data_IF_723548547293
#
_entry.id   IF_723548547293
#
_cell.length_a   1.000
_cell.length_b   1.000
_cell.length_c   1.000
_cell.angle_alpha   90.00
_cell.angle_beta   90.00
_cell.angle_gamma   90.00
#
_symmetry.space_group_name_H-M   'P 1'
#
loop_
_entity.id
_entity.type
_entity.pdbx_description
1 polymer ?
#
# COMPACT_ATOMS: atom_id res chain seq x y z
N UNK A 1 35.44 21.23 -11.27
CA UNK A 1 34.83 21.71 -10.36
C UNK A 1 33.26 20.71 -10.54
N UNK A 2 33.21 19.89 -9.32
CA UNK A 2 31.67 19.18 -9.71
C UNK A 2 31.07 19.76 -8.19
N UNK A 3 29.88 20.24 -8.88
CA UNK A 3 28.65 20.43 -7.93
C UNK A 3 28.28 19.03 -7.12
N UNK A 4 27.85 18.87 -5.88
CA UNK A 4 27.27 17.32 -5.13
C UNK A 4 26.08 18.08 -4.20
N UNK A 5 25.64 19.34 -3.88
CA UNK A 5 23.76 19.33 -2.97
C UNK A 5 24.25 20.97 -2.69
N UNK A 6 22.80 21.37 -2.43
CA UNK A 6 22.09 22.45 -1.99
C UNK A 6 22.93 22.04 -0.32
N UNK A 7 23.13 22.58 0.48
CA UNK A 7 23.40 22.83 1.81
C UNK A 7 22.39 23.61 2.90
N UNK A 8 21.57 23.57 3.47
CA UNK A 8 20.61 24.19 3.89
C UNK A 8 21.02 23.78 5.76
N UNK A 9 20.59 25.24 6.85
CA UNK A 9 21.19 24.97 7.85
C UNK A 9 19.88 24.78 8.64
N UNK A 10 20.26 24.15 9.97
CA UNK A 10 18.74 23.80 10.95
C UNK A 10 19.08 24.12 11.91
N UNK A 11 18.35 24.31 13.39
CA UNK A 11 18.54 24.75 14.54
C UNK A 11 18.41 22.83 15.11
N UNK A 12 18.01 21.54 14.87
CA UNK A 12 18.29 20.80 15.15
C UNK A 12 18.45 19.44 14.07
N UNK A 13 19.04 18.97 13.90
CA UNK A 13 19.33 18.09 12.80
C UNK A 13 18.48 17.12 12.77
N UNK A 14 18.20 16.56 14.20
CA UNK A 14 17.58 15.36 14.81
C UNK A 14 15.94 16.25 14.10
N UNK A 15 15.63 16.91 14.97
CA UNK A 15 13.82 17.26 14.31
C UNK A 15 14.14 17.37 12.47
N UNK A 16 15.03 18.32 12.06
CA UNK A 16 14.95 18.31 10.67
C UNK A 16 14.98 16.38 9.86
N UNK A 17 15.68 15.71 10.43
CA UNK A 17 15.01 13.84 9.81
C UNK A 17 14.50 13.71 10.64
N UNK A 18 13.72 14.34 11.00
CA UNK A 18 11.97 13.40 11.77
C UNK A 18 11.16 14.04 10.45
N UNK A 19 11.53 14.69 10.03
CA UNK A 19 10.41 15.54 9.34
C UNK A 19 10.98 15.22 7.44
N UNK A 20 12.11 15.20 7.47
CA UNK A 20 12.73 14.82 5.95
C UNK A 20 12.30 13.35 5.56
N UNK A 21 12.93 12.74 7.20
CA UNK A 21 12.85 10.89 6.59
C UNK A 21 11.07 10.57 6.71
N UNK A 22 10.77 11.17 7.67
CA UNK A 22 9.13 10.66 7.81
C UNK A 22 8.40 10.81 7.51
N UNK A 23 8.19 12.27 7.09
CA UNK A 23 7.08 13.20 6.65
C UNK A 23 7.43 13.22 5.06
N UNK A 24 8.69 13.54 4.22
CA UNK A 24 9.03 13.53 3.23
C UNK A 24 9.23 12.27 2.31
N UNK A 25 9.84 11.01 3.29
CA UNK A 25 10.47 9.77 2.85
C UNK A 25 11.77 9.71 2.23
N UNK A 26 12.55 11.25 2.56
CA UNK A 26 13.91 10.85 2.17
C UNK A 26 15.13 10.13 2.89
N UNK A 27 15.52 9.87 2.01
CA UNK A 27 16.77 8.15 2.59
C UNK A 27 18.08 9.15 2.71
N UNK A 28 18.67 8.85 3.63
CA UNK A 28 19.99 9.89 4.21
C UNK A 28 20.93 8.86 3.59
N UNK A 29 21.60 9.42 2.41
CA UNK A 29 23.20 8.84 2.14
C UNK A 29 24.14 8.49 2.79
N UNK A 30 24.48 9.72 3.20
CA UNK A 30 25.33 10.09 4.13
C UNK A 30 25.04 10.79 5.71
N UNK A 31 26.14 10.55 6.77
CA UNK A 31 25.58 10.41 7.84
C UNK A 31 26.41 11.13 9.06
N UNK A 32 27.14 12.41 9.05
CA UNK A 32 28.42 12.87 9.66
C UNK A 32 27.66 13.77 11.12
N UNK A 33 27.15 13.50 11.54
CA UNK A 33 26.65 14.15 12.95
C UNK A 33 25.84 15.44 12.80
N UNK A 34 26.78 16.51 12.81
CA UNK A 34 26.29 17.73 12.61
C UNK A 34 25.89 18.03 10.91
N UNK A 35 25.82 17.34 10.10
CA UNK A 35 25.67 17.16 8.63
C UNK A 35 25.22 16.20 8.45
N UNK A 36 24.09 16.25 7.21
CA UNK A 36 23.37 14.93 7.18
C UNK A 36 23.02 15.29 5.75
N UNK A 37 23.59 14.20 4.29
CA UNK A 37 23.12 14.26 3.43
C UNK A 37 22.26 13.09 2.67
N UNK A 38 21.28 13.86 1.52
CA UNK A 38 20.29 12.78 1.07
C UNK A 38 20.34 12.57 -0.13
N UNK A 39 19.71 11.34 -0.16
CA UNK A 39 19.76 11.22 -1.76
C UNK A 39 19.03 11.98 -2.38
N UNK A 40 18.90 12.69 -3.31
CA UNK A 40 18.25 13.47 -4.24
C UNK A 40 18.61 14.79 -4.40
N UNK A 41 20.28 15.12 -3.68
CA UNK A 41 21.58 16.41 -3.54
C UNK A 41 21.11 17.67 -3.06
N UNK A 42 20.67 17.29 -1.76
CA UNK A 42 20.58 18.20 -0.67
C UNK A 42 21.02 17.71 0.35
N UNK A 43 21.36 18.49 1.54
CA UNK A 43 21.88 18.25 3.00
C UNK A 43 21.57 19.31 3.80
N UNK A 44 21.14 18.82 5.39
CA UNK A 44 21.06 19.59 6.80
C UNK A 44 22.48 19.89 7.41
N UNK A 45 22.24 21.00 7.83
CA UNK A 45 23.62 21.18 9.05
C UNK A 45 23.03 21.91 10.19
N UNK A 46 23.56 20.86 11.47
CA UNK A 46 23.29 21.92 12.68
C UNK A 46 23.40 23.73 12.58
N UNK A 47 22.84 24.69 12.58
CA UNK A 47 23.28 26.17 12.27
C UNK A 47 24.41 26.52 13.06
N UNK A 48 24.59 26.21 14.66
CA UNK A 48 25.64 26.56 15.49
C UNK A 48 27.21 25.95 14.91
N UNK A 49 26.90 24.77 14.39
CA UNK A 49 28.29 24.39 13.76
C UNK A 49 28.40 24.88 12.92
N UNK A 50 27.16 25.42 11.92
CA UNK A 50 27.95 26.18 10.47
C UNK A 50 28.22 27.26 10.61
N UNK A 51 27.85 28.41 11.56
CA UNK A 51 27.64 29.00 12.04
C UNK A 51 29.49 29.16 12.39
N UNK A 52 29.92 28.43 13.45
CA UNK A 52 31.42 28.54 13.47
C UNK A 52 32.25 28.08 12.09
N UNK A 53 31.91 27.86 11.40
CA UNK A 53 32.58 27.29 9.44
C UNK A 53 32.15 28.79 8.85
N UNK A 54 31.89 29.66 8.86
CA UNK A 54 31.13 31.26 8.97
C UNK A 54 31.93 32.09 9.45
N UNK A 55 32.76 32.15 10.65
CA UNK A 55 33.15 32.93 11.15
C UNK A 55 32.59 33.54 12.57
N UNK A 56 31.27 33.37 12.45
CA UNK A 56 30.49 33.25 13.52
C UNK A 56 29.13 34.56 12.76
N UNK A 57 28.99 34.48 11.59
CA UNK A 57 28.28 35.30 10.18
C UNK A 57 26.94 34.62 11.02
N UNK A 58 26.26 35.88 11.45
CA UNK A 58 24.66 35.09 11.32
C UNK A 58 23.75 34.74 10.54
N UNK A 59 22.81 33.34 10.58
CA UNK A 59 22.03 32.80 9.70
C UNK A 59 20.52 33.09 9.90
N UNK A 60 20.53 33.78 9.35
CA UNK A 60 18.96 33.96 8.97
C UNK A 60 17.73 33.00 9.45
N UNK A 61 16.84 33.23 9.57
CA UNK A 61 15.48 32.34 9.43
C UNK A 61 14.51 32.64 8.23
N UNK A 62 13.31 31.96 7.44
CA UNK A 62 12.44 32.57 6.70
C UNK A 62 13.49 33.49 6.16
N UNK A 63 14.37 33.41 5.40
CA UNK A 63 15.10 34.39 4.41
C UNK A 63 13.76 34.63 3.24
N UNK A 64 13.16 33.31 2.51
CA UNK A 64 12.47 33.65 1.41
C UNK A 64 13.31 33.31 0.56
N UNK A 65 14.18 33.34 -0.10
CA UNK A 65 15.25 33.88 -0.99
C UNK A 65 15.64 32.04 -1.81
N UNK A 66 15.60 30.86 -1.45
CA UNK A 66 15.65 29.80 -1.92
C UNK A 66 14.31 28.80 -1.33
N UNK A 67 14.08 27.75 -2.48
CA UNK A 67 13.28 26.58 -1.97
C UNK A 67 14.22 25.12 -2.18
N UNK A 68 13.55 24.21 -0.87
CA UNK A 68 13.65 22.82 -1.94
C UNK A 68 12.80 22.18 -2.52
N UNK A 69 12.84 21.91 -3.92
CA UNK A 69 11.73 21.22 -5.02
C UNK A 69 11.86 19.89 -5.05
N UNK A 70 10.27 18.84 -4.78
CA UNK A 70 10.30 17.81 -4.63
C UNK A 70 8.90 17.53 -5.68
N UNK A 71 9.40 16.35 -6.59
CA UNK A 71 8.27 15.92 -6.69
C UNK A 71 7.55 14.72 -6.47
N UNK A 72 6.15 14.55 -6.58
CA UNK A 72 5.00 13.95 -6.04
C UNK A 72 3.86 13.44 -6.56
N UNK A 73 3.53 12.50 -7.15
CA UNK A 73 2.13 11.97 -7.85
C UNK A 73 1.25 12.53 -7.22
N UNK A 74 0.87 12.45 -5.55
CA UNK A 74 -0.62 12.31 -4.75
C UNK A 74 -0.14 13.93 -4.23
N UNK A 75 0.01 15.06 -4.66
CA UNK A 75 0.07 16.16 -4.14
C UNK A 75 -0.91 16.40 -2.98
N UNK A 76 -2.17 16.44 -3.23
CA UNK A 76 -3.17 16.22 -2.18
C UNK A 76 -2.86 15.46 -1.02
N UNK A 77 -3.17 13.81 -1.34
CA UNK A 77 -2.71 13.30 -0.12
C UNK A 77 -1.66 13.72 0.74
N UNK A 78 -0.03 14.73 0.30
CA UNK A 78 0.94 14.64 0.71
C UNK A 78 0.38 16.16 1.75
N UNK A 79 -0.29 17.12 0.81
CA UNK A 79 -0.10 18.28 1.62
C UNK A 79 -1.20 18.16 2.97
N UNK A 80 -2.35 16.57 3.00
CA UNK A 80 -3.22 16.32 3.94
C UNK A 80 -2.38 16.20 5.02
N UNK A 81 -1.22 15.41 4.91
CA UNK A 81 -0.58 14.81 5.85
C UNK A 81 0.56 15.59 6.74
N UNK A 82 0.65 16.91 5.48
CA UNK A 82 1.41 17.87 6.22
C UNK A 82 0.45 18.78 7.21
N UNK A 83 -0.99 19.16 6.57
CA UNK A 83 -1.75 20.18 7.63
C UNK A 83 -1.79 19.25 8.74
N UNK A 84 -1.99 17.98 8.60
CA UNK A 84 -2.23 17.11 10.13
C UNK A 84 -1.01 17.04 10.88
N UNK A 85 0.06 17.17 10.70
CA UNK A 85 1.34 17.24 11.05
C UNK A 85 1.72 18.95 11.78
N UNK A 86 0.70 19.65 11.40
CA UNK A 86 0.77 21.29 12.01
C UNK A 86 1.61 21.97 10.71
N UNK A 87 2.06 21.58 9.56
CA UNK A 87 3.31 22.25 8.97
C UNK A 87 2.35 23.48 8.33
N UNK A 88 3.42 24.60 8.40
CA UNK A 88 2.97 26.25 8.05
C UNK A 88 2.83 26.03 6.68
N UNK A 89 2.07 26.27 5.57
CA UNK A 89 1.57 26.25 4.67
C UNK A 89 1.99 28.04 3.87
N UNK A 90 3.00 28.28 3.18
CA UNK A 90 2.61 29.65 2.29
C UNK A 90 1.55 29.30 1.32
N UNK A 91 1.00 28.50 0.63
CA UNK A 91 -0.36 27.75 0.13
C UNK A 91 -0.52 26.37 0.25
N UNK A 92 -1.95 26.18 0.03
CA UNK A 92 -1.92 24.45 -0.01
C UNK A 92 -1.82 24.48 -1.54
N UNK A 93 -2.20 22.89 -1.87
CA UNK A 93 -2.14 22.43 -3.56
C UNK A 93 -3.11 23.77 -3.89
N UNK A 94 -2.26 23.76 -5.45
CA UNK A 94 -3.23 24.89 -6.02
C UNK A 94 -2.55 24.53 -7.88
N UNK A 95 -3.54 24.62 -8.33
CA UNK A 95 -3.02 24.23 -10.29
C UNK A 95 -2.15 25.71 -10.50
N UNK A 96 -1.07 25.36 -11.46
CA UNK A 96 0.01 25.88 -11.85
C UNK A 96 -1.07 26.48 -13.89
N UNK A 97 -0.61 27.58 -14.30
CA UNK A 97 -1.26 27.48 -15.55
C UNK A 97 -1.00 26.41 -16.42
N UNK A 98 0.04 26.06 -16.28
CA UNK A 98 0.42 24.21 -17.12
C UNK A 98 -0.29 23.14 -16.23
N UNK A 99 -1.21 23.35 -15.46
CA UNK A 99 -2.19 22.01 -15.19
C UNK A 99 -1.32 21.13 -14.39
N UNK A 100 -0.07 21.84 -13.85
CA UNK A 100 0.89 21.11 -12.63
C UNK A 100 -0.10 21.64 -11.33
N UNK A 101 -0.73 20.59 -10.11
CA UNK A 101 -0.72 20.55 -8.89
C UNK A 101 1.15 20.73 -7.99
N UNK A 102 0.77 21.67 -7.37
CA UNK A 102 1.91 22.40 -6.75
C UNK A 102 1.51 22.66 -5.06
N UNK A 103 1.99 22.27 -4.04
CA UNK A 103 2.03 23.08 -2.66
C UNK A 103 3.35 23.63 -2.18
N UNK A 104 3.58 24.76 -1.28
CA UNK A 104 4.69 25.55 -0.63
C UNK A 104 3.90 25.26 0.60
N UNK A 105 5.56 25.19 1.54
CA UNK A 105 5.53 25.58 2.77
C UNK A 105 6.78 25.47 3.22
N UNK A 106 6.54 25.83 4.53
CA UNK A 106 7.95 25.73 5.61
C UNK A 106 8.46 24.12 6.31
N UNK A 107 9.58 24.05 6.19
CA UNK A 107 10.31 23.16 7.11
C UNK A 107 10.13 23.83 8.50
N UNK A 108 10.78 22.63 9.50
CA UNK A 108 10.64 23.01 10.91
C UNK A 108 11.42 23.84 11.26
N UNK A 109 12.68 24.58 10.36
CA UNK A 109 13.61 25.68 10.13
C UNK A 109 12.75 26.66 9.34
N UNK A 110 12.18 27.03 9.00
CA UNK A 110 11.59 27.98 8.20
C UNK A 110 12.27 27.92 6.78
N UNK A 111 12.48 26.86 6.28
CA UNK A 111 12.94 26.87 4.68
C UNK A 111 11.82 26.31 4.05
N UNK A 112 11.78 27.04 2.46
CA UNK A 112 10.83 27.14 1.70
C UNK A 112 11.18 25.62 1.08
N UNK A 113 9.95 24.53 1.10
CA UNK A 113 10.25 23.42 0.49
C UNK A 113 8.46 23.82 -0.69
N UNK A 114 9.07 23.03 -2.07
CA UNK A 114 7.61 22.98 -2.68
C UNK A 114 7.81 21.48 -3.06
N UNK A 115 6.26 20.90 -3.30
CA UNK A 115 6.17 19.76 -4.07
C UNK A 115 5.37 20.17 -5.35
N UNK A 116 5.73 19.54 -5.93
CA UNK A 116 4.99 19.42 -7.43
C UNK A 116 4.92 18.72 -8.17
N UNK A 117 3.61 17.95 -8.83
CA UNK A 117 3.41 17.10 -8.92
C UNK A 117 3.86 16.80 -10.41
N UNK A 118 5.21 15.19 -10.62
CA UNK A 118 5.29 14.70 -11.72
C UNK A 118 4.83 15.04 -12.90
N UNK A 119 5.50 15.94 -13.97
CA UNK A 119 5.07 16.10 -15.23
C UNK A 119 4.05 15.14 -15.83
N UNK A 120 5.24 13.88 -15.80
CA UNK A 120 4.86 12.78 -16.54
C UNK A 120 3.50 11.92 -15.43
N UNK A 121 3.33 12.60 -14.62
CA UNK A 121 1.87 12.09 -14.24
C UNK A 121 0.67 13.28 -14.44
N UNK A 122 0.96 14.29 -14.51
CA UNK A 122 0.38 15.30 -14.96
C UNK A 122 -0.22 15.47 -16.48
N UNK A 123 1.01 14.37 -17.44
CA UNK A 123 0.67 14.04 -18.71
C UNK A 123 -0.54 12.81 -18.58
N UNK A 124 -0.30 11.84 -17.78
CA UNK A 124 -0.95 10.15 -17.48
C UNK A 124 -2.78 11.19 -17.39
N UNK A 125 -2.47 12.33 -16.24
CA UNK A 125 -4.04 12.63 -15.97
C UNK A 125 -4.59 13.32 -17.04
N UNK A 126 -4.12 14.00 -17.69
CA UNK A 126 -4.81 14.58 -19.09
C UNK A 126 -5.51 13.85 -20.06
N UNK A 127 -4.17 13.17 -20.09
CA UNK A 127 -4.51 11.59 -20.95
C UNK A 127 -6.14 11.28 -20.57
N UNK A 128 -6.45 11.09 -19.39
CA UNK A 128 -7.58 10.26 -18.50
C UNK A 128 -8.77 11.24 -18.77
N UNK A 129 -8.54 12.77 -18.58
CA UNK A 129 -9.78 13.74 -18.57
C UNK A 129 -9.72 13.67 -20.30
N UNK A 130 -9.42 12.62 -21.16
CA UNK A 130 -9.36 12.80 -22.77
C UNK A 130 -8.92 14.11 -23.27
N UNK A 131 -7.43 14.84 -22.97
CA UNK A 131 -6.85 15.67 -23.97
C UNK A 131 -5.91 14.42 -24.71
N UNK A 132 -6.35 15.20 -25.89
CA UNK A 132 -5.06 14.31 -27.32
C UNK A 132 -3.58 14.69 -27.07
N UNK A 133 -2.58 14.03 -27.33
CA UNK A 133 -1.02 14.21 -27.11
C UNK A 133 -0.60 15.43 -27.27
N UNK A 134 -0.71 16.06 -28.16
CA UNK A 134 -0.20 17.22 -28.89
C UNK A 134 -0.51 18.49 -27.41
N UNK A 135 -1.88 18.74 -27.25
CA UNK A 135 -2.56 19.50 -26.19
C UNK A 135 -1.74 19.09 -24.71
N UNK A 136 -1.65 17.73 -24.62
CA UNK A 136 -0.59 17.87 -23.84
C UNK A 136 0.95 17.64 -23.28
N UNK A 137 1.25 17.92 -24.53
CA UNK A 137 2.60 17.96 -24.86
C UNK A 137 3.02 19.61 -24.86
N UNK A 138 1.79 20.57 -25.11
CA UNK A 138 1.52 22.08 -25.34
C UNK A 138 1.90 22.44 -23.78
N UNK A 139 0.47 21.73 -22.99
CA UNK A 139 0.78 22.40 -21.54
C UNK A 139 1.30 21.35 -20.75
N UNK A 140 2.13 20.40 -20.65
CA UNK A 140 2.88 19.76 -19.71
C UNK A 140 4.86 20.39 -20.42
N UNK A 141 4.55 20.63 -21.31
CA UNK A 141 6.29 20.65 -21.97
C UNK A 141 6.74 19.69 -22.03
N UNK A 142 6.35 18.30 -22.37
CA UNK A 142 6.90 17.18 -22.61
C UNK A 142 7.08 16.98 -23.83
N UNK A 143 7.78 16.25 -24.09
CA UNK A 143 8.30 15.72 -25.60
C UNK A 143 7.24 14.69 -25.75
N UNK A 144 7.27 14.73 -27.16
CA UNK A 144 5.97 13.59 -27.31
C UNK A 144 6.28 12.27 -26.85
N UNK A 145 7.65 11.66 -27.32
CA UNK A 145 8.13 10.53 -26.96
C UNK A 145 8.12 10.24 -25.67
N UNK A 146 7.97 11.42 -24.58
CA UNK A 146 8.19 11.51 -22.89
C UNK A 146 6.89 11.15 -22.62
N UNK A 147 5.78 12.11 -23.34
CA UNK A 147 4.51 11.94 -22.75
C UNK A 147 4.00 10.47 -23.19
N UNK A 148 3.89 9.72 -23.84
CA UNK A 148 3.86 8.90 -24.43
C UNK A 148 4.15 7.71 -23.75
N UNK A 149 5.45 8.01 -23.56
CA UNK A 149 6.01 6.63 -22.36
C UNK A 149 5.44 7.15 -20.78
N UNK A 150 5.21 7.95 -20.11
CA UNK A 150 4.33 8.27 -19.15
C UNK A 150 3.11 7.97 -19.17
N UNK A 151 2.08 8.14 -20.22
CA UNK A 151 0.82 7.89 -20.30
C UNK A 151 0.80 6.40 -20.03
N UNK A 152 1.80 5.63 -20.96
CA UNK A 152 1.64 3.97 -21.09
C UNK A 152 2.06 3.72 -19.57
N UNK A 153 2.98 4.07 -19.08
CA UNK A 153 3.82 3.70 -17.43
C UNK A 153 2.41 3.81 -16.54
N UNK A 154 1.98 5.18 -16.70
CA UNK A 154 0.72 5.36 -15.76
C UNK A 154 -0.81 4.49 -15.68
N UNK A 155 -0.55 4.52 -17.06
CA UNK A 155 -1.90 3.98 -17.49
C UNK A 155 -1.66 2.01 -17.10
N UNK A 156 -0.90 1.57 -16.88
CA UNK A 156 -0.44 0.38 -16.94
C UNK A 156 -0.12 0.07 -15.24
N UNK A 157 -0.05 1.39 -14.57
CA UNK A 157 -0.12 1.66 -13.41
C UNK A 157 -1.38 1.23 -13.20
N UNK A 158 -1.62 -0.20 -11.61
CA UNK A 158 -3.10 -0.19 -11.52
C UNK A 158 -3.49 1.36 -10.58
N UNK A 159 -4.42 1.74 -11.68
CA UNK A 159 -5.15 2.95 -11.52
C UNK A 159 -5.64 2.85 -9.66
N UNK A 160 -4.96 3.69 -9.30
CA UNK A 160 -5.60 4.12 -7.93
C UNK A 160 -7.27 4.51 -7.79
N UNK A 161 -7.87 4.23 -8.46
CA UNK A 161 -9.38 4.65 -8.49
C UNK A 161 -9.59 3.92 -7.04
N UNK A 162 -9.99 4.59 -6.07
CA UNK A 162 -10.21 5.01 -4.70
C UNK A 162 -10.96 3.79 -4.40
N UNK A 163 -9.83 3.29 -3.27
CA UNK A 163 -10.12 2.85 -2.06
C UNK A 163 -9.00 3.87 -1.38
N UNK A 164 -9.55 5.01 -1.53
CA UNK A 164 -9.36 6.41 -0.58
C UNK A 164 -9.96 5.55 0.47
N UNK A 165 -9.40 4.57 1.94
CA UNK A 165 -9.58 5.08 2.90
C UNK A 165 -9.39 6.36 3.19
N UNK A 166 -10.34 7.63 3.32
CA UNK A 166 -9.53 8.81 4.16
C UNK A 166 -8.92 8.46 5.42
N UNK A 167 -8.14 8.30 6.05
CA UNK A 167 -7.56 8.25 7.42
C UNK A 167 -6.28 8.83 7.56
N UNK A 168 -6.01 9.97 7.84
CA UNK A 168 -5.20 10.74 8.29
C UNK A 168 -5.30 11.35 9.34
N UNK A 169 -6.80 12.35 9.68
CA UNK A 169 -7.20 12.82 10.69
C UNK A 169 -8.31 12.36 11.56
N UNK A 170 -9.45 11.96 10.87
CA UNK A 170 -10.61 11.51 11.14
C UNK A 170 -10.31 10.59 12.06
N UNK A 171 -9.26 9.18 12.14
CA UNK A 171 -9.12 8.50 12.87
C UNK A 171 -8.49 8.85 14.51
N UNK A 172 -7.35 9.70 13.92
CA UNK A 172 -7.09 10.48 15.69
C UNK A 172 -8.31 10.93 16.63
N UNK A 173 -8.90 11.67 15.78
CA UNK A 173 -10.06 11.99 17.02
C UNK A 173 -11.53 11.24 17.05
N UNK A 174 -11.61 10.35 16.28
CA UNK A 174 -12.52 9.15 16.58
C UNK A 174 -11.95 8.08 17.42
N UNK A 175 -10.43 8.03 17.29
CA UNK A 175 -9.64 7.05 18.74
C UNK A 175 -9.96 8.01 19.74
N UNK A 176 -9.66 9.42 19.56
CA UNK A 176 -9.59 9.81 21.34
C UNK A 176 -11.18 10.03 21.77
N UNK A 177 -12.06 10.15 21.04
CA UNK A 177 -13.63 9.88 21.91
C UNK A 177 -13.99 8.56 21.91
N UNK A 178 -13.03 7.53 21.52
CA UNK A 178 -13.63 6.23 21.47
C UNK A 178 -13.06 5.61 22.59
N UNK A 179 -11.83 6.22 23.19
CA UNK A 179 -11.02 6.25 24.14
C UNK A 179 -11.64 6.34 25.42
N UNK A 180 -12.75 8.14 25.30
CA UNK A 180 -13.03 8.74 25.84
C UNK A 180 -14.32 7.86 26.52
N UNK A 181 -14.88 6.60 25.74
CA UNK A 181 -16.17 5.88 25.75
C UNK A 181 -17.05 6.32 25.11
N UNK A 182 -17.08 6.61 24.02
CA UNK A 182 -17.72 6.83 22.60
C UNK A 182 -18.35 6.04 22.01
N UNK A 183 -18.92 4.71 22.58
CA UNK A 183 -19.43 3.60 21.58
C UNK A 183 -19.59 3.68 20.15
N UNK A 184 -20.12 5.21 19.52
CA UNK A 184 -20.40 5.26 18.12
C UNK A 184 -18.98 5.34 17.83
N UNK A 185 -18.08 6.63 17.82
CA UNK A 185 -17.11 6.76 17.66
C UNK A 185 -16.02 5.25 17.34
N UNK A 186 -16.23 4.35 18.75
CA UNK A 186 -15.61 3.19 18.60
C UNK A 186 -15.86 2.09 17.48
N UNK A 187 -17.36 2.01 16.94
CA UNK A 187 -17.64 1.40 15.80
C UNK A 187 -17.79 2.17 14.60
N UNK A 188 -17.17 3.27 14.52
CA UNK A 188 -16.78 4.15 13.18
C UNK A 188 -15.42 3.90 13.03
N UNK A 189 -14.48 3.64 13.94
CA UNK A 189 -13.23 3.07 13.87
C UNK A 189 -13.40 1.94 13.41
N UNK A 190 -13.63 0.60 14.02
CA UNK A 190 -13.46 -0.68 13.45
C UNK A 190 -14.38 -1.04 12.32
N UNK A 191 -15.48 -0.54 11.59
CA UNK A 191 -15.95 -0.22 10.26
C UNK A 191 -14.91 0.19 9.37
N UNK A 192 -14.19 1.51 9.68
CA UNK A 192 -13.14 1.38 9.08
C UNK A 192 -12.16 0.70 8.50
N UNK A 193 -11.82 0.26 9.29
CA UNK A 193 -10.43 -1.18 9.47
C UNK A 193 -11.04 -2.72 9.05
N UNK A 194 -12.19 -3.06 9.29
CA UNK A 194 -12.52 -4.88 9.50
C UNK A 194 -12.56 -4.91 7.96
N UNK A 195 -12.68 -4.50 7.02
CA UNK A 195 -12.61 -4.94 5.52
C UNK A 195 -11.19 -4.80 5.06
N UNK A 196 -10.21 -4.03 5.82
CA UNK A 196 -8.92 -4.12 5.85
C UNK A 196 -8.27 -5.29 6.64
N UNK A 197 -8.99 -5.53 7.68
CA UNK A 197 -8.50 -7.23 8.76
C UNK A 197 -9.10 -8.31 7.38
N UNK A 198 -10.35 -8.23 7.32
CA UNK A 198 -11.00 -9.60 6.51
C UNK A 198 -9.88 -9.70 5.19
N UNK A 199 -9.47 -8.45 4.37
CA UNK A 199 -9.03 -8.44 3.33
C UNK A 199 -7.20 -9.05 3.68
N UNK A 200 -7.18 -8.89 4.79
CA UNK A 200 -5.48 -9.28 5.04
C UNK A 200 -5.60 -10.72 5.49
N UNK A 201 -6.89 -11.27 5.89
CA UNK A 201 -7.26 -12.45 6.41
C UNK A 201 -7.27 -13.70 5.48
N UNK A 202 -8.16 -12.79 4.24
CA UNK A 202 -8.73 -13.63 3.52
C UNK A 202 -6.86 -14.06 2.55
N UNK A 203 -6.09 -13.59 2.49
CA UNK A 203 -5.03 -12.87 1.63
C UNK A 203 -4.24 -14.43 2.56
N UNK A 204 -3.83 -14.44 3.62
CA UNK A 204 -3.18 -15.17 4.59
C UNK A 204 -3.70 -16.47 5.23
N UNK A 205 -5.08 -16.65 4.95
CA UNK A 205 -5.99 -17.79 5.30
C UNK A 205 -6.24 -18.56 3.94
N UNK A 206 -6.06 -17.96 3.00
CA UNK A 206 -6.33 -18.13 1.50
C UNK A 206 -8.31 -19.12 1.81
N UNK A 207 -8.60 -19.06 3.16
CA UNK A 207 -10.04 -19.77 3.08
C UNK A 207 -10.97 -18.35 3.36
N UNK A 208 -12.20 -18.47 2.52
CA UNK A 208 -13.12 -17.09 3.27
C UNK A 208 -13.71 -17.30 4.66
N UNK A 209 -14.12 -18.52 4.97
CA UNK A 209 -14.77 -18.70 6.06
C UNK A 209 -13.84 -18.35 7.33
N UNK A 210 -12.46 -18.70 7.50
CA UNK A 210 -11.71 -19.22 8.08
C UNK A 210 -10.89 -17.38 7.82
N UNK A 211 -11.53 -16.97 7.30
CA UNK A 211 -11.19 -15.24 7.22
C UNK A 211 -11.58 -14.45 7.78
N UNK A 212 -13.39 -15.05 7.55
CA UNK A 212 -14.47 -14.38 8.73
C UNK A 212 -14.75 -14.32 9.61
N UNK A 213 -13.63 -15.77 10.11
CA UNK A 213 -14.23 -15.56 12.00
C UNK A 213 -12.42 -15.60 12.55
N UNK A 214 -11.60 -14.98 12.16
CA UNK A 214 -10.17 -14.31 11.95
C UNK A 214 -10.36 -12.96 12.26
N UNK A 215 -11.40 -12.44 11.50
CA UNK A 215 -11.57 -10.85 11.09
C UNK A 215 -12.39 -10.82 12.25
N UNK A 216 -13.07 -11.31 12.59
CA UNK A 216 -13.78 -11.29 14.07
C UNK A 216 -13.13 -11.25 15.36
N UNK A 217 -12.38 -12.08 15.30
CA UNK A 217 -11.60 -12.73 16.73
C UNK A 217 -10.44 -11.26 16.34
N UNK A 218 -9.86 -10.59 15.19
CA UNK A 218 -9.62 -9.92 15.50
C UNK A 218 -10.08 -8.19 15.69
N UNK A 219 -11.05 -8.27 14.89
CA UNK A 219 -11.93 -7.19 15.88
C UNK A 219 -12.18 -7.02 17.02
N UNK A 220 -12.57 -8.46 17.50
CA UNK A 220 -12.62 -8.35 19.14
C UNK A 220 -11.60 -8.33 19.95
N UNK A 221 -10.54 -8.65 19.72
CA UNK A 221 -9.12 -8.16 20.27
C UNK A 221 -8.75 -6.44 19.78
N UNK A 222 -9.00 -6.24 19.23
CA UNK A 222 -8.79 -4.72 18.81
C UNK A 222 -9.89 -3.89 19.52
N UNK A 223 -10.98 -4.07 20.19
CA UNK A 223 -11.87 -3.20 20.92
C UNK A 223 -11.61 -3.54 22.33
N UNK A 224 -11.14 -4.83 22.10
CA UNK A 224 -10.70 -5.36 24.12
C UNK A 224 -9.46 -4.37 23.91
N UNK A 225 -8.93 -4.62 23.59
CA UNK A 225 -7.27 -3.81 23.79
C UNK A 225 -7.66 -2.15 22.91
N UNK A 226 -8.68 -1.79 23.20
CA UNK A 226 -8.52 -0.22 22.46
C UNK A 226 -7.71 0.73 23.53
N UNK A 227 -8.18 0.52 24.49
CA UNK A 227 -7.85 1.08 25.70
C UNK A 227 -6.02 1.37 25.99
N UNK A 228 -4.98 0.34 25.34
CA UNK A 228 -3.64 0.86 24.90
C UNK A 228 -3.17 0.95 23.44
N UNK A 229 -4.47 1.90 22.91
CA UNK A 229 -3.59 2.10 21.54
C UNK A 229 -3.22 4.14 21.58
N UNK A 230 -1.92 3.85 21.58
CA UNK A 230 -1.33 5.11 22.36
C UNK A 230 -1.07 6.38 21.26
N UNK A 231 -1.99 6.47 19.88
CA UNK A 231 -1.49 7.25 18.85
C UNK A 231 -0.11 7.37 18.07
N UNK A 232 0.87 6.33 18.29
CA UNK A 232 2.13 6.39 17.83
C UNK A 232 2.24 6.45 16.06
N UNK A 233 0.83 5.31 16.23
CA UNK A 233 1.12 5.34 14.38
C UNK A 233 -0.81 5.22 14.34
N UNK A 234 -1.28 5.01 12.94
CA UNK A 234 -2.63 5.13 12.19
C UNK A 234 -3.19 3.89 13.22
N UNK A 235 -4.74 4.20 13.32
CA UNK A 235 -5.55 3.26 14.36
C UNK A 235 -5.42 2.13 13.18
N UNK A 236 -5.47 2.11 11.74
CA UNK A 236 -5.48 1.04 10.92
C UNK A 236 -3.95 0.07 11.33
N UNK A 237 -3.19 0.77 11.32
CA UNK A 237 -1.71 -0.10 11.49
C UNK A 237 -1.77 -0.68 12.57
N UNK A 238 -1.92 0.23 13.59
CA UNK A 238 -1.93 -1.06 15.26
C UNK A 238 -3.39 -2.14 14.73
N UNK A 239 -4.26 -1.77 14.25
CA UNK A 239 -5.38 -3.13 14.36
C UNK A 239 -4.46 -4.11 13.31
N UNK A 240 -4.19 -3.43 12.13
CA UNK A 240 -3.03 -4.73 11.11
C UNK A 240 -2.08 -5.69 11.95
N UNK A 241 -1.04 -4.93 13.09
CA UNK A 241 -0.40 -5.43 13.62
C UNK A 241 -0.66 -6.27 14.86
N UNK A 242 -2.10 -6.39 15.32
CA UNK A 242 -2.87 -7.43 15.83
C UNK A 242 -3.00 -8.56 15.08
N UNK A 243 -3.80 -7.71 13.93
CA UNK A 243 -4.11 -8.86 12.92
C UNK A 243 -2.84 -10.30 12.29
N UNK A 244 -2.10 -9.25 12.04
CA UNK A 244 -0.59 -10.20 11.76
C UNK A 244 -0.19 -10.79 13.18
N UNK A 245 -0.23 -10.92 14.34
CA UNK A 245 0.19 -11.36 15.39
C UNK A 245 -0.89 -12.71 15.81
N UNK A 246 -2.00 -12.67 15.61
CA UNK A 246 -3.43 -13.02 15.41
C UNK A 246 -2.99 -14.14 14.43
N UNK A 247 -2.70 -14.09 12.97
CA UNK A 247 -2.74 -14.75 11.90
C UNK A 247 -1.65 -15.66 11.78
N UNK A 248 -0.25 -15.56 12.57
CA UNK A 248 0.81 -16.12 12.43
C UNK A 248 0.39 -17.12 13.70
N UNK A 249 -0.36 -17.23 14.68
CA UNK A 249 -0.37 -18.00 15.83
C UNK A 249 -2.12 -18.22 15.78
N UNK A 250 -2.86 -18.42 14.91
CA UNK A 250 -4.10 -19.67 14.47
C UNK A 250 -3.42 -20.77 13.89
N UNK A 251 -4.60 -21.59 14.04
CA UNK A 251 -4.06 -22.94 13.69
C UNK A 251 -4.21 -23.14 12.04
N UNK A 252 -3.74 -24.00 11.14
CA UNK A 252 -3.38 -23.86 10.07
C UNK A 252 -4.94 -23.58 9.38
N UNK A 253 -5.17 -23.19 8.23
CA UNK A 253 -6.32 -23.19 7.20
C UNK A 253 -6.64 -24.19 6.88
N UNK A 254 -7.86 -24.29 6.15
CA UNK A 254 -7.97 -25.49 5.54
C UNK A 254 -7.07 -25.79 4.01
N UNK A 255 -6.88 -24.32 3.92
CA UNK A 255 -6.08 -24.17 2.10
C UNK A 255 -4.65 -24.94 2.78
N UNK A 256 -4.05 -24.19 3.89
CA UNK A 256 -2.33 -24.35 4.38
C UNK A 256 -2.79 -25.79 4.85
N UNK A 257 -3.38 -26.38 5.65
CA UNK A 257 -3.53 -27.65 5.63
C UNK A 257 -3.29 -28.55 4.46
N UNK A 258 -3.81 -28.68 3.04
CA UNK A 258 -3.75 -29.18 2.00
C UNK A 258 -2.03 -29.09 1.34
N UNK A 259 -1.23 -28.71 1.96
CA UNK A 259 0.58 -28.66 1.94
C UNK A 259 0.47 -28.42 0.51
N UNK A 260 -0.29 -27.42 -0.41
CA UNK A 260 0.15 -27.06 -1.20
C UNK A 260 1.69 -26.60 -1.26
N UNK A 261 2.31 -26.84 -2.61
CA UNK A 261 3.85 -25.97 -2.43
C UNK A 261 4.10 -25.64 -4.11
N UNK A 262 4.76 -25.02 -4.17
CA UNK A 262 5.28 -24.65 -5.71
C UNK A 262 5.23 -25.50 -6.41
N UNK A 263 5.98 -26.27 -6.30
CA UNK A 263 6.31 -27.52 -7.08
C UNK A 263 4.81 -28.48 -7.81
N UNK A 264 4.25 -28.28 -6.52
CA UNK A 264 3.10 -28.85 -6.66
C UNK A 264 2.01 -28.35 -7.95
N UNK A 265 1.93 -26.99 -7.71
CA UNK A 265 1.47 -26.01 -8.87
C UNK A 265 1.95 -26.49 -10.37
N UNK A 266 3.59 -26.44 -10.27
CA UNK A 266 4.39 -26.76 -11.43
C UNK A 266 3.47 -28.05 -12.19
N UNK A 267 3.54 -29.38 -11.37
CA UNK A 267 3.31 -30.35 -11.76
C UNK A 267 1.56 -30.29 -11.94
N UNK A 268 1.22 -29.34 -11.37
CA UNK A 268 -0.34 -29.76 -11.78
C UNK A 268 -1.05 -28.49 -12.92
N UNK A 269 0.33 -27.77 -13.33
CA UNK A 269 0.32 -27.00 -14.56
C UNK A 269 0.81 -27.42 -15.69
N UNK A 270 1.56 -28.98 -15.61
CA UNK A 270 1.63 -29.57 -16.50
C UNK A 270 0.93 -30.27 -16.74
N UNK A 271 0.00 -30.71 -16.19
CA UNK A 271 -1.05 -32.03 -16.42
C UNK A 271 -2.44 -31.66 -16.62
N UNK A 272 -2.27 -30.72 -18.09
CA UNK A 272 -3.76 -29.85 -18.43
C UNK A 272 -4.88 -31.70 -19.12
N UNK A 273 -5.48 -31.58 -18.10
CA UNK A 273 -6.29 -32.55 -18.79
C UNK A 273 -7.05 -31.82 -20.48
N UNK A 274 -7.43 -33.48 -21.39
CA UNK A 274 -7.38 -33.54 -22.64
C UNK A 274 -9.04 -32.52 -23.14
N UNK A 275 -9.67 -32.34 -22.12
CA UNK A 275 -11.23 -31.66 -22.53
C UNK A 275 -11.58 -30.43 -21.36
N UNK A 276 -11.43 -29.31 -22.65
CA UNK A 276 -11.74 -27.75 -21.88
C UNK A 276 -13.02 -27.62 -20.91
N UNK A 277 -13.48 -27.64 -20.12
CA UNK A 277 -15.09 -27.16 -19.47
C UNK A 277 -15.19 -26.14 -20.49
N UNK A 278 -16.86 -26.27 -20.92
CA UNK A 278 -17.33 -25.16 -22.28
C UNK A 278 -18.90 -25.13 -21.37
N UNK A 279 -19.09 -25.12 -20.52
CA UNK A 279 -20.44 -24.48 -19.79
C UNK A 279 -20.58 -22.54 -19.89
N UNK A 280 -22.14 -22.50 -20.18
CA UNK A 280 -22.63 -21.05 -19.50
C UNK A 280 -22.06 -19.84 -18.96
N UNK A 281 -21.30 -20.89 -17.60
CA UNK A 281 -20.52 -20.45 -16.67
C UNK A 281 -18.99 -20.40 -16.53
N UNK A 282 -18.35 -20.76 -17.65
CA UNK A 282 -17.01 -20.92 -17.96
C UNK A 282 -16.05 -19.92 -17.51
N UNK A 283 -16.26 -18.68 -17.80
CA UNK A 283 -15.95 -17.62 -17.68
C UNK A 283 -16.12 -17.10 -16.07
N UNK A 284 -17.22 -17.33 -15.81
CA UNK A 284 -17.47 -16.82 -14.08
C UNK A 284 -16.54 -17.86 -13.02
N UNK A 285 -15.98 -19.19 -13.65
CA UNK A 285 -15.53 -20.27 -13.36
C UNK A 285 -14.11 -19.72 -13.62
N UNK A 286 -13.98 -19.38 -14.44
CA UNK A 286 -12.10 -18.96 -14.65
C UNK A 286 -11.70 -17.74 -14.19
N UNK A 287 -12.57 -16.32 -13.66
CA UNK A 287 -12.10 -15.84 -12.58
C UNK A 287 -12.60 -16.36 -10.98
N UNK A 288 -12.76 -17.07 -11.10
CA UNK A 288 -13.42 -18.01 -9.60
C UNK A 288 -11.82 -18.55 -8.97
N UNK A 289 -11.80 -19.47 -10.61
CA UNK A 289 -10.24 -20.10 -10.74
C UNK A 289 -9.35 -19.14 -10.41
N UNK A 290 -8.63 -17.74 -10.85
CA UNK A 290 -7.81 -16.76 -11.02
C UNK A 290 -7.74 -16.49 -9.28
N UNK A 291 -8.96 -16.14 -8.71
CA UNK A 291 -8.39 -15.87 -7.22
C UNK A 291 -8.10 -16.82 -6.44
N UNK A 292 -8.73 -17.92 -6.89
CA UNK A 292 -8.52 -19.55 -5.75
C UNK A 292 -6.66 -19.47 -5.99
N UNK A 293 -6.41 -19.47 -7.61
CA UNK A 293 -4.80 -19.67 -7.83
C UNK A 293 -4.38 -18.45 -7.11
N UNK A 294 -4.43 -17.32 -7.16
CA UNK A 294 -3.82 -16.14 -6.67
C UNK A 294 -3.28 -16.00 -4.94
N UNK A 295 -4.91 -17.08 -4.28
CA UNK A 295 -4.63 -16.87 -2.97
C UNK A 295 -4.02 -18.21 -2.45
N UNK A 296 -4.59 -19.43 -3.36
CA UNK A 296 -3.31 -20.77 -3.57
C UNK A 296 -1.78 -20.26 -3.37
N UNK A 297 -1.35 -19.56 -4.44
CA UNK A 297 0.23 -19.12 -4.26
C UNK A 297 1.08 -18.53 -3.18
N UNK A 298 -0.01 -18.03 -2.56
CA UNK A 298 0.47 -17.35 -1.28
C UNK A 298 0.23 -18.25 -0.55
N UNK A 299 0.04 -19.72 -0.29
CA UNK A 299 0.12 -20.39 0.44
C UNK A 299 1.82 -21.22 0.48
N UNK A 300 2.43 -21.18 -0.94
CA UNK A 300 3.28 -21.51 -0.84
C UNK A 300 4.51 -21.04 -0.52
N UNK A 301 4.53 -19.88 0.47
CA UNK A 301 4.88 -18.54 0.80
C UNK A 301 5.13 -19.52 2.42
N UNK A 302 5.91 -19.52 3.38
CA UNK A 302 6.33 -19.50 4.87
C UNK A 302 5.25 -18.55 5.41
N UNK A 303 4.63 -18.64 6.87
CA UNK A 303 3.60 -17.51 6.96
C UNK A 303 4.39 -16.15 7.14
N UNK A 304 5.51 -16.18 7.54
CA UNK A 304 6.21 -14.88 7.74
C UNK A 304 6.33 -14.38 6.58
N UNK A 305 6.83 -14.61 5.62
CA UNK A 305 6.90 -14.56 4.59
C UNK A 305 5.65 -13.60 3.46
N UNK A 306 5.17 -14.81 3.58
CA UNK A 306 3.96 -14.35 2.88
C UNK A 306 3.15 -13.39 3.66
N UNK A 307 3.12 -12.72 4.73
CA UNK A 307 2.31 -11.99 5.39
C UNK A 307 3.04 -10.51 4.84
N UNK A 308 4.56 -10.38 4.86
CA UNK A 308 5.23 -9.43 4.46
C UNK A 308 5.00 -9.23 2.76
N UNK A 309 4.59 -10.27 2.22
CA UNK A 309 4.65 -10.39 0.58
C UNK A 309 2.83 -9.82 0.40
N UNK A 310 2.13 -10.14 1.02
CA UNK A 310 0.48 -9.42 1.15
C UNK A 310 0.64 -7.86 1.67
N UNK A 311 1.47 -8.08 2.57
CA UNK A 311 0.93 -6.33 3.18
C UNK A 311 2.01 -5.37 1.84
N UNK A 312 3.08 -5.95 1.54
CA UNK A 312 3.74 -5.34 0.02
C UNK A 312 2.56 -5.06 -0.96
N UNK A 313 1.93 -5.96 -1.27
CA UNK A 313 1.53 -6.50 -2.96
C UNK A 313 0.13 -5.83 -2.47
N UNK A 314 -0.66 -6.36 -1.68
CA UNK A 314 -1.79 -5.56 -1.71
C UNK A 314 -2.55 -4.47 -0.50
N UNK A 315 -1.43 -4.25 0.32
CA UNK A 315 -1.60 -3.09 1.38
C UNK A 315 -0.48 -1.97 1.25
N UNK A 316 0.21 -2.20 0.43
CA UNK A 316 1.37 -1.15 -0.59
C UNK A 316 1.47 -0.44 0.94
N UNK A 317 1.87 -1.06 2.00
CA UNK A 317 2.35 -0.04 3.01
C UNK A 317 4.14 0.00 3.26
N UNK A 318 4.33 1.07 4.08
CA UNK A 318 5.91 1.35 4.05
C UNK A 318 6.48 0.44 4.37
N UNK A 319 7.92 0.65 4.45
CA UNK A 319 8.53 -0.82 5.64
C UNK A 319 8.88 -0.42 6.62
N UNK A 320 8.62 0.67 6.87
CA UNK A 320 8.39 0.81 8.35
C UNK A 320 7.25 0.86 9.06
N UNK A 321 6.22 0.73 8.35
CA UNK A 321 4.21 0.29 8.86
C UNK A 321 4.77 -1.14 8.81
N UNK A 322 5.75 -1.88 7.42
CA UNK A 322 5.56 -3.15 7.55
C UNK A 322 6.05 -3.94 8.22
N UNK A 323 7.22 -3.49 8.96
CA UNK A 323 7.94 -3.29 10.12
C UNK A 323 6.92 -3.71 11.44
N UNK A 324 6.94 -2.45 11.99
CA UNK A 324 5.75 -2.63 12.96
C UNK A 324 4.52 -3.60 12.84
N UNK A 325 4.26 -3.69 11.54
CA UNK A 325 2.86 -4.96 11.72
C UNK A 325 3.64 -6.23 11.60
N UNK A 326 4.52 -6.26 11.04
CA UNK A 326 5.31 -7.37 11.28
C UNK A 326 5.70 -8.20 12.60
N UNK A 327 6.19 -7.11 13.35
CA UNK A 327 7.29 -7.12 14.68
C UNK A 327 8.22 -7.38 13.81
N UNK A 328 8.84 -6.89 13.09
CA UNK A 328 10.32 -6.67 12.99
C UNK A 328 11.12 -5.23 12.50
N UNK A 329 11.89 -5.35 12.54
CA UNK A 329 12.70 -3.79 12.15
C UNK A 329 12.19 -3.49 10.69
N UNK A 330 12.24 -2.41 10.39
CA UNK A 330 12.59 -2.01 8.82
C UNK A 330 13.51 -2.91 7.65
N UNK A 331 14.55 -2.73 8.18
CA UNK A 331 15.84 -3.45 7.55
C UNK A 331 15.41 -5.19 6.94
N UNK A 332 14.79 -5.60 8.57
CA UNK A 332 14.72 -7.10 8.25
C UNK A 332 13.08 -7.22 7.30
N UNK A 333 12.62 -6.51 7.55
CA UNK A 333 10.91 -6.74 6.42
C UNK A 333 11.45 -6.54 5.21
N UNK A 334 12.74 -5.57 4.69
CA UNK A 334 12.97 -5.37 3.38
C UNK A 334 13.61 -6.50 2.90
N UNK A 335 14.40 -6.70 3.54
CA UNK A 335 15.16 -8.09 3.15
C UNK A 335 14.76 -9.20 3.17
N UNK A 336 13.61 -9.49 4.02
CA UNK A 336 12.29 -10.64 3.69
C UNK A 336 11.64 -10.24 2.41
N UNK A 337 11.17 -9.27 2.45
CA UNK A 337 10.46 -8.91 0.79
C UNK A 337 11.39 -9.21 -0.33
N UNK A 338 12.37 -8.58 0.28
CA UNK A 338 13.18 -8.79 -1.62
C UNK A 338 13.15 -10.13 -1.61
N UNK A 339 13.86 -11.02 -1.09
CA UNK A 339 13.76 -12.55 -0.94
C UNK A 339 12.76 -13.41 -1.51
N UNK A 340 11.47 -12.80 -0.62
CA UNK A 340 9.74 -13.47 -1.20
C UNK A 340 10.00 -12.92 -2.65
N UNK A 341 9.94 -11.83 -2.91
CA UNK A 341 9.73 -11.03 -4.51
C UNK A 341 10.73 -11.66 -5.56
N UNK A 342 11.49 -12.56 -5.06
CA UNK A 342 12.63 -13.16 -6.31
C UNK A 342 11.94 -14.58 -5.78
N UNK A 343 11.84 -14.77 -4.76
CA UNK A 343 11.55 -16.83 -4.77
C UNK A 343 9.37 -16.59 -5.81
N UNK A 344 8.47 -15.55 -5.46
CA UNK A 344 7.75 -15.48 -6.36
C UNK A 344 7.33 -15.36 -7.53
N UNK A 345 8.31 -14.28 -7.75
CA UNK A 345 8.73 -14.01 -9.35
C UNK A 345 9.28 -15.12 -10.10
N UNK A 346 10.64 -15.57 -9.69
CA UNK A 346 10.98 -16.78 -10.27
C UNK A 346 9.66 -17.79 -10.66
N UNK A 347 9.10 -18.17 -9.73
CA UNK A 347 7.78 -19.03 -10.00
C UNK A 347 6.61 -19.10 -11.03
N UNK A 348 6.91 -17.46 -11.15
CA UNK A 348 5.42 -16.86 -12.09
C UNK A 348 5.89 -17.04 -13.29
N UNK A 349 7.12 -16.29 -13.18
CA UNK A 349 7.52 -16.43 -14.45
C UNK A 349 8.22 -17.82 -15.49
N UNK A 350 8.04 -18.90 -14.21
CA UNK A 350 8.22 -20.26 -15.06
C UNK A 350 7.03 -20.90 -15.35
N UNK A 351 5.47 -21.05 -14.51
CA UNK A 351 4.61 -21.54 -14.97
C UNK A 351 3.44 -21.11 -15.07
N UNK A 352 3.51 -19.44 -15.09
CA UNK A 352 2.37 -18.90 -15.24
C UNK A 352 1.81 -18.02 -16.12
N UNK A 353 0.80 -18.08 -16.90
CA UNK A 353 0.30 -17.73 -18.54
C UNK A 353 -0.24 -16.60 -18.26
N UNK A 354 -0.30 -15.74 -16.91
CA UNK A 354 -0.60 -14.04 -17.23
C UNK A 354 0.84 -13.69 -17.49
N UNK A 355 2.25 -14.21 -16.80
CA UNK A 355 3.31 -13.31 -16.95
C UNK A 355 4.43 -13.81 -18.36
N UNK A 356 3.84 -14.35 -19.06
CA UNK A 356 4.89 -15.10 -20.44
C UNK A 356 4.11 -15.38 -21.66
N UNK A 357 3.74 -15.19 -22.67
CA UNK A 357 2.96 -15.86 -24.03
C UNK A 357 3.47 -17.31 -24.09
N UNK A 358 4.27 -17.70 -23.52
CA UNK A 358 4.59 -19.36 -23.22
C UNK A 358 5.03 -19.97 -21.72
N UNK A 359 3.78 -19.75 -21.12
CA UNK A 359 3.58 -20.30 -19.85
C UNK A 359 2.53 -21.16 -19.67
N UNK A 360 2.93 -22.50 -19.32
CA UNK A 360 2.51 -23.63 -19.10
C UNK A 360 0.74 -23.95 -18.37
N UNK A 361 0.42 -23.06 -17.09
CA UNK A 361 -0.91 -22.59 -16.94
C UNK A 361 -1.80 -21.18 -17.76
N UNK A 362 -3.14 -22.12 -18.19
CA UNK A 362 -4.25 -21.66 -19.02
C UNK A 362 -5.21 -21.40 -17.96
N UNK A 363 -5.74 -20.38 -16.82
CA UNK A 363 -7.10 -21.04 -16.18
C UNK A 363 -8.36 -21.21 -16.64
N UNK A 364 -8.40 -21.20 -18.20
CA UNK A 364 -9.81 -21.47 -18.98
C UNK A 364 -9.94 -22.66 -19.08
N UNK A 365 -8.38 -23.73 -19.52
CA UNK A 365 -8.21 -25.18 -19.70
C UNK A 365 -8.60 -25.66 -18.42
N UNK A 366 -8.10 -25.39 -17.04
CA UNK A 366 -8.23 -25.90 -15.93
C UNK A 366 -9.84 -25.97 -14.82
N UNK A 367 -10.19 -25.51 -15.53
CA UNK A 367 -11.66 -25.19 -15.08
C UNK A 367 -12.29 -26.41 -14.53
N UNK A 368 -12.83 -27.42 -15.09
CA UNK A 368 -13.19 -28.68 -15.39
C UNK A 368 -12.39 -29.54 -14.38
N UNK A 369 -10.87 -29.18 -14.05
CA UNK A 369 -9.98 -29.90 -13.12
C UNK A 369 -10.49 -29.39 -11.54
N UNK A 370 -9.84 -28.30 -11.10
CA UNK A 370 -10.20 -27.49 -10.39
C UNK A 370 -12.03 -27.56 -10.04
N UNK A 371 -13.02 -28.06 -10.96
CA UNK A 371 -14.35 -28.22 -10.14
C UNK A 371 -14.20 -30.08 -9.91
N UNK A 372 -13.80 -30.53 -10.22
CA UNK A 372 -14.00 -32.24 -9.79
C UNK A 372 -12.41 -32.12 -8.60
N UNK A 373 -11.68 -31.43 -8.61
CA UNK A 373 -11.21 -31.38 -6.76
C UNK A 373 -11.98 -30.46 -5.91
N UNK A 374 -13.13 -30.04 -6.14
CA UNK A 374 -13.75 -29.19 -5.45
C UNK A 374 -13.14 -28.02 -4.82
N UNK A 375 -12.14 -27.68 -5.42
CA UNK A 375 -11.70 -26.17 -5.27
C UNK A 375 -12.20 -25.04 -5.85
N UNK A 376 -13.23 -25.14 -6.83
CA UNK A 376 -13.89 -24.08 -7.01
C UNK A 376 -15.76 -24.70 -7.29
N UNK A 377 -16.60 -24.07 -6.78
CA UNK A 377 -17.66 -24.57 -6.71
C UNK A 377 -18.77 -23.60 -7.68
N UNK A 378 -19.66 -24.53 -8.82
CA UNK A 378 -20.64 -23.70 -8.98
C UNK A 378 -21.77 -23.06 -8.29
N UNK A 379 -22.40 -23.50 -7.31
CA UNK A 379 -23.31 -23.15 -6.44
C UNK A 379 -22.76 -22.11 -5.42
N UNK A 380 -21.25 -22.41 -5.25
CA UNK A 380 -20.18 -21.70 -4.25
C UNK A 380 -19.19 -20.65 -5.07
N UNK A 381 -20.07 -19.99 -5.57
CA UNK A 381 -19.02 -18.39 -6.32
C UNK A 381 -18.99 -17.31 -4.95
N UNK A 382 -17.56 -17.23 -4.65
CA UNK A 382 -17.13 -16.37 -3.50
C UNK A 382 -16.55 -15.25 -4.33
N UNK A 383 -15.77 -15.59 -5.33
CA UNK A 383 -14.69 -14.03 -5.41
C UNK A 383 -15.63 -13.43 -6.57
N UNK A 384 -16.65 -13.97 -7.83
CA UNK A 384 -16.60 -13.51 -9.00
C UNK A 384 -17.66 -12.69 -9.27
N UNK A 385 -18.80 -13.34 -7.83
CA UNK A 385 -20.11 -12.72 -7.69
C UNK A 385 -20.14 -11.50 -7.19
N UNK A 386 -18.51 -11.34 -6.30
CA UNK A 386 -18.73 -9.58 -5.44
C UNK A 386 -18.65 -8.71 -6.55
N UNK A 387 -19.42 -7.73 -6.06
CA UNK A 387 -19.61 -6.50 -7.07
C UNK A 387 -17.81 -5.79 -7.04
N UNK A 388 -17.05 -5.85 -6.47
CA UNK A 388 -15.96 -4.59 -6.70
C UNK A 388 -14.56 -6.35 -7.58
N UNK A 389 -14.82 -7.72 -7.33
CA UNK A 389 -14.16 -8.74 -8.40
C UNK A 389 -14.75 -8.52 -9.80
N UNK A 390 -15.94 -7.71 -9.67
CA UNK A 390 -16.49 -7.98 -11.46
C UNK A 390 -15.57 -6.74 -12.10
N UNK A 391 -15.48 -5.04 -11.14
CA UNK A 391 -15.04 -4.38 -11.76
C UNK A 391 -13.18 -4.57 -11.65
N UNK A 392 -12.31 -5.37 -10.75
CA UNK A 392 -11.67 -5.71 -11.19
C UNK A 392 -10.82 -6.56 -11.67
N UNK A 393 -11.90 -7.55 -12.85
CA UNK A 393 -11.55 -8.33 -13.66
C UNK A 393 -11.71 -7.49 -15.25
N UNK A 394 -12.37 -6.62 -15.19
CA UNK A 394 -11.53 -5.53 -16.30
C UNK A 394 -10.66 -5.35 -16.05
N UNK A 395 -9.75 -4.96 -15.31
CA UNK A 395 -8.38 -4.06 -15.31
C UNK A 395 -7.04 -4.95 -15.32
N UNK A 396 -7.83 -6.83 -15.71
CA UNK A 396 -6.15 -7.73 -15.75
C UNK A 396 -5.60 -7.39 -17.17
N UNK A 397 -5.32 -6.63 -18.16
CA UNK A 397 -4.95 -6.69 -19.45
C UNK A 397 -3.60 -5.88 -19.56
N UNK A 398 -2.45 -5.29 -18.49
CA UNK A 398 -1.69 -4.61 -18.57
C UNK A 398 -0.43 -5.20 -17.85
N UNK A 399 0.43 -5.94 -18.86
CA UNK A 399 1.71 -6.21 -17.54
C UNK A 399 2.73 -6.25 -18.56
N UNK A 400 3.80 -5.55 -18.81
CA UNK A 400 5.68 -5.20 -18.76
C UNK A 400 6.30 -4.74 -17.47
N UNK A 401 7.55 -4.64 -17.29
CA UNK A 401 8.02 -6.13 -16.67
C UNK A 401 8.91 -4.44 -15.90
N UNK A 402 9.49 -4.72 -14.09
CA UNK A 402 10.21 -5.28 -13.31
C UNK A 402 8.95 -6.06 -12.31
N UNK A 403 7.56 -5.89 -12.04
CA UNK A 403 6.50 -6.21 -11.26
C UNK A 403 5.88 -6.75 -11.40
N UNK A 404 5.86 -7.42 -12.68
CA UNK A 404 5.11 -7.95 -13.15
C UNK A 404 4.30 -9.37 -13.10
N UNK A 405 5.61 -9.85 -12.02
CA UNK A 405 4.61 -10.91 -10.81
C UNK A 405 3.68 -10.57 -10.08
N UNK A 406 4.15 -9.62 -9.55
CA UNK A 406 3.30 -9.08 -8.71
C UNK A 406 1.99 -8.24 -8.80
N UNK A 407 1.99 -7.99 -10.21
CA UNK A 407 0.71 -7.65 -10.99
C UNK A 407 -0.44 -8.45 -10.98
N UNK A 408 -0.17 -9.80 -10.92
CA UNK A 408 -1.57 -10.73 -10.67
C UNK A 408 -2.19 -10.78 -9.29
N UNK A 409 -1.26 -10.56 -8.22
CA UNK A 409 -1.93 -9.92 -7.16
C UNK A 409 -2.25 -8.48 -6.87
N UNK A 410 -2.07 -7.69 -7.36
CA UNK A 410 -2.03 -5.87 -6.94
C UNK A 410 -3.51 -6.06 -8.09
N UNK A 411 -4.29 -6.91 -9.21
CA UNK A 411 -5.13 -6.61 -9.76
C UNK A 411 -6.48 -7.20 -8.77
N UNK A 412 -6.01 -8.13 -8.16
CA UNK A 412 -7.21 -8.77 -7.02
C UNK A 412 -7.67 -7.48 -6.61
N UNK A 413 -9.18 -7.87 -6.13
CA UNK A 413 -10.00 -6.54 -5.59
C UNK A 413 -10.24 -6.67 -3.91
N UNK A 414 -10.16 -5.84 -3.77
CA UNK A 414 -10.65 -5.41 -2.05
C UNK A 414 -12.13 -5.80 -1.79
N UNK A 415 -12.42 -6.81 -0.96
CA UNK A 415 -13.72 -7.53 -0.48
C UNK A 415 -13.98 -6.74 0.62
N UNK A 416 -15.20 -6.06 0.26
CA UNK A 416 -16.13 -5.70 1.48
C UNK A 416 -16.54 -6.81 2.76
N UNK A 417 -16.60 -6.24 3.80
CA UNK A 417 -16.55 -7.62 5.08
C UNK A 417 -18.27 -8.38 4.96
N UNK A 418 -18.20 -9.44 5.26
CA UNK A 418 -19.67 -9.67 4.33
C UNK A 418 -20.56 -9.54 5.21
N UNK A 419 -20.60 -9.19 6.32
CA UNK A 419 -21.25 -8.41 7.14
C UNK A 419 -21.52 -7.26 7.88
N UNK A 420 -20.65 -6.46 7.62
CA UNK A 420 -19.83 -5.10 7.83
C UNK A 420 -20.53 -4.91 9.22
N UNK A 421 -21.53 -3.71 8.94
CA UNK A 421 -21.95 -3.12 10.82
C UNK A 421 -22.65 -4.11 11.72
N UNK A 422 -23.00 -5.42 11.21
CA UNK A 422 -24.03 -5.92 11.75
C UNK A 422 -23.23 -6.83 12.78
N UNK A 423 -21.82 -7.05 12.27
CA UNK A 423 -20.97 -7.65 12.91
C UNK A 423 -20.10 -6.90 13.99
N UNK A 424 -19.63 -5.84 13.41
CA UNK A 424 -18.92 -5.09 14.57
C UNK A 424 -20.02 -4.24 15.82
N UNK A 425 -21.45 -4.12 15.47
CA UNK A 425 -22.56 -4.03 16.37
C UNK A 425 -22.43 -5.32 17.52
N UNK A 426 -22.63 -6.59 17.27
CA UNK A 426 -22.46 -7.93 18.06
C UNK A 426 -21.05 -7.33 18.71
N UNK A 427 -19.51 -6.77 18.02
CA UNK A 427 -18.37 -7.47 18.82
C UNK A 427 -18.32 -5.88 20.03
N UNK A 428 -19.43 -5.06 19.96
CA UNK A 428 -19.35 -3.69 20.76
C UNK A 428 -20.53 -4.01 21.72
N UNK A 429 -21.85 -4.73 21.13
CA UNK A 429 -22.61 -4.68 22.41
C UNK A 429 -22.21 -6.42 23.49
N UNK A 430 -21.30 -7.21 22.95
CA UNK A 430 -20.82 -8.50 23.08
C UNK A 430 -19.68 -8.34 24.31
N UNK A 431 -19.14 -7.49 24.54
CA UNK A 431 -18.06 -7.26 25.31
C UNK A 431 -17.64 -5.65 25.60
N UNK A 432 -17.50 -5.84 26.89
CA UNK A 432 -17.09 -3.84 27.33
C UNK A 432 -15.27 -4.18 26.68
N UNK A 433 -15.53 -2.61 26.50
CA UNK A 433 -14.17 -2.53 26.09
C UNK A 433 -13.27 -2.11 27.57
N UNK A 434 -11.90 -2.67 27.39
CA UNK A 434 -11.09 -2.53 28.48
C UNK A 434 -10.48 -0.73 28.15
N UNK A 435 -11.79 0.14 28.63
CA UNK A 435 -11.46 1.26 29.04
C UNK A 435 -10.68 1.53 30.37
N UNK A 436 -9.40 2.16 30.91
CA UNK A 436 -8.78 2.13 31.92
C UNK A 436 -9.79 3.46 32.27
N UNK A 437 -10.53 3.49 33.54
CA UNK A 437 -11.04 3.58 34.50
C UNK A 437 -9.58 4.81 34.96
N UNK A 438 -9.52 5.82 34.43
CA UNK A 438 -8.69 7.00 34.74
C UNK A 438 -8.74 7.77 36.21
#
# INVERSE_FOLDING_TARGET
MKYVCALITVDDVARARRFYEGTLGQVVESDFGENVAFKGGFAIHQKDHFQGLLDGREIGSKANDAELYFEHDDVNGLAGRLAADGVEFLHGPREQPWRQLVTRFYDPDGHIVEVGERLEHVAYRLSDEGLNLDDICRVTYLSRPAALRAIAEYSSRPRVDAVSYPLADSDRELAARALAGDASAAEELLLGVQSRVFNLALRYLGNPEDARDACQDICLKAWKGLGSFRGDALFSTWVLAIAANHLKTVKKSRMESMGVSFEAYEAEAGAVPASPYAGPDEGLLTDELKHSCSLGMLQCLGRTDRLVYVLYAFFRVSSADGGLICGLGPAAYRQRLSRTRKTMASFMTGVYGLASEGAACRCRDRVGHALRQGRIGRERLFFSTHAEARAAAALTESMERLDAASAVFRGGPDFRHPDGPADVRRIIAGAAPAIVDA
#
